data_IF_920341108206
#
_entry.id   IF_920341108206
#
_cell.length_a   1.000
_cell.length_b   1.000
_cell.length_c   1.000
_cell.angle_alpha   90.00
_cell.angle_beta   90.00
_cell.angle_gamma   90.00
#
_symmetry.space_group_name_H-M   'P 1'
#
loop_
_entity.id
_entity.type
_entity.pdbx_description
1 polymer ?
#
# COMPACT_ATOMS: atom_id res chain seq x y z
N UNK A 1 -6.63 -24.29 9.72
CA UNK A 1 -5.62 -23.83 9.44
C UNK A 1 -5.43 -24.01 7.79
N UNK A 2 -6.49 -22.54 6.50
CA UNK A 2 -5.86 -23.06 5.48
C UNK A 2 -4.66 -23.18 4.75
N UNK A 3 -4.39 -24.48 4.29
CA UNK A 3 -2.41 -24.19 3.86
C UNK A 3 -3.37 -23.94 2.55
N UNK A 4 -3.14 -22.84 2.18
CA UNK A 4 -3.34 -22.43 0.83
C UNK A 4 -2.38 -22.14 0.20
N UNK A 5 -1.52 -22.91 -0.32
CA UNK A 5 -0.37 -23.61 -0.81
C UNK A 5 -0.83 -22.29 -2.30
N UNK A 6 0.22 -21.68 -3.07
CA UNK A 6 -0.65 -20.94 -4.46
C UNK A 6 -0.34 -22.41 -5.45
N UNK A 7 -1.27 -22.70 -5.63
CA UNK A 7 -1.51 -24.12 -6.44
C UNK A 7 -1.90 -23.49 -8.29
N UNK A 8 -1.65 -23.43 -8.89
CA UNK A 8 -2.02 -24.03 -9.88
C UNK A 8 -3.66 -24.67 -10.53
N UNK A 9 -4.29 -24.17 -10.96
CA UNK A 9 -5.80 -24.99 -10.76
C UNK A 9 -5.63 -26.08 -12.44
N UNK A 10 -4.76 -25.87 -12.80
CA UNK A 10 -4.23 -27.19 -14.26
C UNK A 10 -3.74 -28.19 -13.36
N UNK A 11 -3.38 -29.47 -13.73
CA UNK A 11 -2.63 -30.20 -13.73
C UNK A 11 -2.08 -30.70 -14.78
N UNK A 12 -2.48 -30.42 -16.37
CA UNK A 12 -2.07 -30.47 -17.33
C UNK A 12 -0.84 -29.21 -18.44
N UNK A 13 0.12 -29.96 -18.68
CA UNK A 13 1.52 -28.85 -19.20
C UNK A 13 0.58 -27.93 -20.02
N UNK A 14 0.14 -28.15 -20.98
CA UNK A 14 -0.42 -27.08 -21.92
C UNK A 14 -1.37 -25.87 -20.97
N UNK A 15 -2.05 -26.05 -20.00
CA UNK A 15 -3.22 -25.28 -19.90
C UNK A 15 -1.80 -25.02 -18.18
N UNK A 16 -0.91 -25.10 -17.88
CA UNK A 16 -0.18 -24.67 -17.15
C UNK A 16 -0.09 -23.70 -17.73
N UNK A 17 0.77 -23.64 -19.19
CA UNK A 17 1.20 -22.92 -19.60
C UNK A 17 0.31 -21.14 -20.45
N UNK A 18 -0.77 -21.80 -20.49
CA UNK A 18 -1.62 -20.66 -20.83
C UNK A 18 -2.36 -20.07 -19.51
N UNK A 19 -2.23 -20.39 -18.43
CA UNK A 19 -2.29 -19.57 -17.18
C UNK A 19 -0.61 -18.61 -16.69
N UNK A 20 0.44 -19.37 -17.07
CA UNK A 20 1.21 -18.73 -16.77
C UNK A 20 1.48 -17.70 -17.91
N UNK A 21 1.19 -17.48 -19.05
CA UNK A 21 0.66 -16.46 -20.10
C UNK A 21 -0.04 -15.73 -19.99
N UNK A 22 -1.40 -15.77 -19.50
CA UNK A 22 -2.27 -14.83 -18.40
C UNK A 22 -1.84 -14.31 -17.88
N UNK A 23 -1.30 -14.98 -16.74
CA UNK A 23 -0.37 -14.09 -15.44
C UNK A 23 0.03 -13.03 -15.98
N UNK A 24 1.11 -13.65 -16.80
CA UNK A 24 2.16 -12.20 -17.63
C UNK A 24 1.67 -11.57 -18.17
N UNK A 25 0.49 -11.53 -19.32
CA UNK A 25 -0.70 -10.69 -19.73
C UNK A 25 -1.10 -9.72 -18.85
N UNK A 26 -1.80 -9.99 -17.84
CA UNK A 26 -2.43 -9.58 -16.75
C UNK A 26 -1.46 -8.35 -16.00
N UNK A 27 -0.76 -8.86 -15.81
CA UNK A 27 0.56 -8.16 -14.71
C UNK A 27 0.73 -6.73 -16.36
N UNK A 28 1.44 -7.18 -17.02
CA UNK A 28 1.62 -6.41 -17.95
C UNK A 28 0.62 -5.13 -18.64
N UNK A 29 -0.48 -5.52 -18.15
CA UNK A 29 -1.82 -4.90 -18.76
C UNK A 29 -1.76 -3.83 -17.51
N UNK A 30 -1.71 -4.08 -16.43
CA UNK A 30 -1.82 -3.61 -14.87
C UNK A 30 -0.88 -2.02 -14.90
N UNK A 31 0.57 -3.19 -15.54
CA UNK A 31 1.62 -1.87 -14.89
C UNK A 31 1.49 -1.07 -16.24
N UNK A 32 1.40 -1.32 -17.16
CA UNK A 32 0.85 -0.19 -18.87
C UNK A 32 -0.44 0.94 -18.22
N UNK A 33 -1.19 0.81 -17.80
CA UNK A 33 -2.08 1.21 -16.98
C UNK A 33 -1.42 1.70 -15.87
N UNK A 34 -1.03 1.49 -15.26
CA UNK A 34 -0.44 2.17 -13.76
C UNK A 34 0.88 3.46 -14.46
N UNK A 35 0.94 2.54 -15.63
CA UNK A 35 2.41 3.84 -16.16
C UNK A 35 1.50 4.65 -16.79
N UNK A 36 0.83 5.13 -17.35
CA UNK A 36 -0.29 5.90 -18.18
C UNK A 36 -0.68 6.77 -16.96
N UNK A 37 -1.36 6.30 -16.09
CA UNK A 37 -1.65 7.14 -14.93
C UNK A 37 -0.82 7.68 -14.36
N UNK A 38 0.49 7.61 -14.12
CA UNK A 38 1.51 8.37 -13.52
C UNK A 38 2.40 9.24 -14.88
N UNK A 39 2.26 9.04 -16.08
CA UNK A 39 2.44 10.17 -16.76
C UNK A 39 1.04 11.04 -16.55
N UNK A 40 0.01 11.13 -16.83
CA UNK A 40 -0.78 11.97 -16.37
C UNK A 40 -1.19 12.89 -15.67
N UNK A 41 -0.55 11.91 -14.76
CA UNK A 41 -0.21 13.29 -12.84
C UNK A 41 0.35 13.53 -13.08
N UNK A 42 2.01 13.53 -13.77
CA UNK A 42 3.55 13.93 -13.48
C UNK A 42 4.27 13.22 -12.69
N UNK A 43 3.94 11.96 -12.20
CA UNK A 43 4.39 11.30 -10.87
C UNK A 43 4.91 10.49 -11.25
N UNK A 44 6.27 9.85 -10.30
CA UNK A 44 6.53 8.61 -11.35
C UNK A 44 5.74 7.46 -10.06
N UNK A 45 5.44 6.15 -11.17
CA UNK A 45 4.77 4.61 -11.02
C UNK A 45 5.72 4.23 -9.71
N UNK A 46 6.21 4.40 -9.56
CA UNK A 46 6.47 3.94 -8.10
C UNK A 46 6.01 4.24 -6.89
N UNK A 47 5.42 5.92 -7.07
CA UNK A 47 4.26 5.70 -5.67
C UNK A 47 3.22 5.51 -6.09
N UNK A 48 2.95 4.69 -6.96
CA UNK A 48 1.56 3.74 -7.13
C UNK A 48 1.79 2.80 -6.63
N UNK A 49 0.62 1.75 -5.76
CA UNK A 49 0.61 0.92 -5.29
C UNK A 49 -0.45 -0.39 -6.47
N UNK A 50 0.92 -1.03 -6.80
CA UNK A 50 0.37 -1.78 -7.71
C UNK A 50 -1.24 -3.11 -6.93
N UNK A 51 -1.16 -3.30 -5.55
CA UNK A 51 -2.42 -3.71 -4.94
C UNK A 51 -3.69 -3.00 -5.25
N UNK A 52 -3.31 -1.68 -5.20
CA UNK A 52 -4.78 -0.85 -5.30
C UNK A 52 -5.09 -0.54 -6.88
N UNK A 53 -4.51 -0.29 -7.54
CA UNK A 53 -4.34 -0.38 -8.87
C UNK A 53 -5.04 -1.88 -9.21
N UNK A 54 -5.03 -2.95 -8.49
CA UNK A 54 -5.06 -4.57 -9.04
C UNK A 54 -6.50 -4.45 -8.55
N UNK A 55 -6.70 -3.79 -6.90
CA UNK A 55 -8.24 -4.31 -6.59
C UNK A 55 -9.22 -3.10 -7.66
N UNK A 56 -8.44 -2.05 -7.89
CA UNK A 56 -9.53 -0.86 -8.83
C UNK A 56 -9.76 -1.48 -10.23
N UNK A 57 -8.94 -1.86 -10.90
CA UNK A 57 -8.94 -2.50 -12.03
C UNK A 57 -10.61 -3.78 -12.14
N UNK A 58 -9.75 -5.14 -11.14
CA UNK A 58 -10.57 -6.21 -10.74
C UNK A 58 -12.16 -5.18 -10.24
N UNK A 59 -12.05 -3.97 -9.50
CA UNK A 59 -13.88 -3.97 -9.25
C UNK A 59 -13.98 -3.36 -10.20
N UNK A 60 -13.52 -2.30 -11.61
CA UNK A 60 -14.43 -1.75 -12.54
C UNK A 60 -14.97 -2.51 -13.81
N UNK A 61 -13.81 -3.63 -14.22
CA UNK A 61 -13.89 -5.34 -14.63
C UNK A 61 -15.58 -5.72 -14.13
N UNK A 62 -15.76 -5.92 -12.66
CA UNK A 62 -17.19 -6.50 -12.54
C UNK A 62 -18.02 -5.63 -12.51
N UNK A 63 -18.01 -4.47 -12.54
CA UNK A 63 -18.86 -3.55 -12.70
C UNK A 63 -19.45 -3.14 -13.80
N UNK A 64 -18.41 -3.55 -14.74
CA UNK A 64 -18.44 -3.26 -16.13
C UNK A 64 -18.52 -4.13 -17.17
N UNK A 65 -18.92 -5.75 -16.82
CA UNK A 65 -19.18 -6.27 -17.42
C UNK A 65 -19.79 -6.87 -18.95
N UNK A 66 -20.66 -5.57 -19.30
CA UNK A 66 -21.47 -5.65 -20.29
C UNK A 66 -20.91 -4.08 -21.03
N UNK A 67 -19.41 -3.36 -21.07
CA UNK A 67 -19.19 -2.04 -21.60
C UNK A 67 -18.09 -2.04 -21.64
N UNK A 68 -18.12 -1.07 -23.39
CA UNK A 68 -16.54 -1.17 -24.40
C UNK A 68 -15.92 -0.87 -23.45
N UNK A 69 -14.79 -1.29 -23.43
CA UNK A 69 -13.44 -1.42 -22.78
C UNK A 69 -12.91 0.31 -23.00
N UNK A 70 -12.97 0.85 -24.43
CA UNK A 70 -12.17 1.85 -25.05
C UNK A 70 -12.72 3.10 -24.34
N UNK A 71 -13.43 3.39 -23.80
CA UNK A 71 -13.71 4.71 -22.95
C UNK A 71 -12.71 4.73 -22.12
N UNK A 72 -12.44 3.75 -21.41
CA UNK A 72 -11.99 3.11 -20.04
C UNK A 72 -10.69 3.87 -19.73
N UNK A 73 -10.02 4.14 -20.88
CA UNK A 73 -8.19 4.07 -20.52
C UNK A 73 -8.35 5.54 -19.97
N UNK A 74 -8.90 6.48 -20.02
CA UNK A 74 -8.84 7.77 -20.61
C UNK A 74 -9.64 7.93 -19.05
N UNK A 75 -10.71 7.54 -18.67
CA UNK A 75 -11.66 7.62 -16.98
C UNK A 75 -10.79 7.32 -16.20
N UNK A 76 -9.81 5.95 -16.55
CA UNK A 76 -9.11 5.31 -15.33
C UNK A 76 -8.04 6.52 -15.04
N UNK A 77 -7.42 7.30 -15.99
CA UNK A 77 -6.36 7.64 -15.49
C UNK A 77 -6.52 8.73 -14.34
N UNK A 78 -7.99 9.72 -14.76
CA UNK A 78 -8.66 10.60 -14.05
C UNK A 78 -8.52 10.15 -12.37
N UNK A 79 -9.37 9.16 -12.59
CA UNK A 79 -9.59 8.74 -10.95
C UNK A 79 -8.54 8.04 -10.10
N UNK A 80 -7.44 8.03 -10.78
CA UNK A 80 -5.99 6.92 -9.60
C UNK A 80 -5.57 8.23 -8.99
N UNK A 81 -6.04 9.47 -8.97
CA UNK A 81 -5.45 10.46 -7.72
C UNK A 81 -5.59 9.53 -6.29
N UNK A 82 -6.33 8.84 -6.03
CA UNK A 82 -6.56 8.25 -4.69
C UNK A 82 -5.90 6.89 -4.83
N UNK A 83 -4.66 6.37 -5.69
CA UNK A 83 -4.26 5.42 -5.13
C UNK A 83 -2.69 5.67 -5.19
N UNK A 84 -2.40 6.73 -5.26
CA UNK A 84 -0.85 6.99 -4.86
C UNK A 84 -0.65 6.69 -3.50
N UNK A 85 0.35 6.39 -2.79
CA UNK A 85 0.97 5.94 -1.72
C UNK A 85 1.30 7.14 -0.97
N UNK A 86 0.35 7.72 0.25
CA UNK A 86 0.70 8.88 0.93
C UNK A 86 2.13 8.23 2.04
N UNK A 87 3.24 9.14 1.28
CA UNK A 87 4.57 9.54 2.04
C UNK A 87 4.04 9.67 3.61
N UNK A 88 4.01 8.72 4.54
CA UNK A 88 3.59 9.78 5.69
C UNK A 88 5.07 10.45 6.16
N UNK A 89 5.85 11.31 6.86
CA UNK A 89 7.13 11.95 6.99
C UNK A 89 7.37 11.22 8.14
N UNK A 90 8.61 10.95 8.25
CA UNK A 90 9.63 10.48 9.25
C UNK A 90 9.30 10.63 10.79
N UNK A 91 8.56 10.10 11.42
CA UNK A 91 8.42 10.95 12.66
C UNK A 91 9.70 11.67 12.88
N UNK A 92 9.79 12.76 13.40
CA UNK A 92 11.06 14.16 14.25
C UNK A 92 11.58 13.45 15.11
N UNK A 93 10.62 12.32 16.05
CA UNK A 93 11.26 11.98 17.51
C UNK A 93 12.60 11.02 16.71
N UNK A 94 13.45 11.23 17.72
CA UNK A 94 14.40 10.27 17.59
C UNK A 94 13.67 9.08 18.32
N UNK A 95 14.18 7.86 17.52
CA UNK A 95 14.09 6.40 17.53
C UNK A 95 14.22 5.81 18.87
N UNK A 96 13.24 6.00 19.77
CA UNK A 96 13.43 5.34 21.22
C UNK A 96 13.58 4.45 21.01
N UNK A 97 14.46 3.64 21.65
CA UNK A 97 15.02 2.24 21.35
C UNK A 97 14.25 1.51 22.48
N UNK A 98 13.58 0.84 22.14
CA UNK A 98 12.79 -0.16 23.15
C UNK A 98 13.54 -0.56 24.21
N UNK A 99 13.11 -0.28 25.21
CA UNK A 99 14.38 -0.31 26.59
C UNK A 99 14.32 -1.91 26.59
N UNK A 100 15.30 -2.65 26.58
CA UNK A 100 15.50 -3.79 26.32
C UNK A 100 15.86 -4.37 28.59
N UNK A 101 14.89 -5.05 28.98
CA UNK A 101 15.18 -4.99 30.58
C UNK A 101 16.42 -6.31 30.29
N UNK A 102 17.08 -6.36 29.89
CA UNK A 102 18.16 -7.31 29.80
C UNK A 102 19.51 -6.91 29.54
N UNK A 103 19.79 -5.72 28.78
CA UNK A 103 20.99 -5.24 28.26
C UNK A 103 21.27 -3.99 29.63
N UNK A 104 20.37 -3.60 30.42
CA UNK A 104 20.57 -2.70 31.39
C UNK A 104 20.08 -3.58 33.00
N UNK A 105 21.18 -3.14 34.02
CA UNK A 105 20.97 -3.83 35.44
C UNK A 105 19.06 -2.59 35.79
N UNK A 106 18.24 -3.48 36.35
CA UNK A 106 16.85 -2.84 36.94
C UNK A 106 17.53 -2.03 37.90
N UNK A 107 17.13 -0.42 38.27
CA UNK A 107 17.84 -0.03 39.34
C UNK A 107 16.44 -0.27 40.26
N UNK A 108 16.62 -0.98 41.15
CA UNK A 108 15.26 -1.41 42.02
C UNK A 108 15.11 -0.39 43.20
N UNK A 109 16.32 0.34 43.72
CA UNK A 109 16.44 1.74 44.15
C UNK A 109 16.04 2.49 43.65
N UNK A 110 15.75 3.06 42.54
CA UNK A 110 14.93 3.60 41.91
C UNK A 110 13.60 4.44 42.27
N UNK A 111 13.55 6.14 42.96
CA UNK A 111 12.49 6.18 43.27
C UNK A 111 11.14 6.29 42.39
N UNK A 112 10.15 5.60 42.92
CA UNK A 112 9.40 5.60 41.62
C UNK A 112 8.59 7.34 40.88
N UNK A 113 8.67 7.05 39.83
CA UNK A 113 8.84 7.88 38.82
C UNK A 113 7.65 8.82 39.04
N UNK A 114 8.11 10.03 39.63
CA UNK A 114 6.50 11.17 40.19
C UNK A 114 5.85 11.43 38.67
N UNK A 115 4.94 11.04 37.68
CA UNK A 115 4.53 11.77 37.01
C UNK A 115 4.02 13.36 37.45
N UNK A 116 5.23 13.78 37.76
CA UNK A 116 4.71 15.50 37.94
C UNK A 116 5.15 16.28 36.87
N UNK A 117 5.71 15.74 36.00
CA UNK A 117 6.49 16.85 34.74
C UNK A 117 5.45 16.17 33.13
N UNK A 118 4.16 16.50 33.54
CA UNK A 118 3.39 16.71 31.85
C UNK A 118 2.52 17.90 32.11
N UNK A 119 2.80 18.86 32.70
CA UNK A 119 1.36 19.32 32.89
C UNK A 119 2.30 20.65 32.44
N UNK A 120 2.79 20.87 31.03
CA UNK A 120 3.41 22.31 30.77
C UNK A 120 2.45 22.28 29.36
N UNK A 121 1.94 23.32 29.56
CA UNK A 121 1.22 24.38 28.37
C UNK A 121 0.28 23.55 26.99
N UNK A 122 -0.94 23.80 27.27
CA UNK A 122 -1.92 24.70 26.69
C UNK A 122 -1.86 26.70 26.91
N UNK A 123 -1.65 27.48 26.59
CA UNK A 123 -3.08 27.80 25.61
C UNK A 123 -2.52 29.21 24.32
N UNK A 124 -3.54 29.21 23.44
CA UNK A 124 -3.37 31.07 23.12
C UNK A 124 -2.38 31.43 22.47
N UNK A 125 -2.71 31.34 21.67
CA UNK A 125 -2.83 33.05 20.33
C UNK A 125 -3.76 33.21 19.08
N UNK A 126 -5.17 33.92 19.09
CA UNK A 126 -5.91 34.54 17.91
C UNK A 126 -5.07 35.22 17.26
N UNK A 127 -4.64 35.57 15.87
CA UNK A 127 -5.03 36.68 15.22
C UNK A 127 -5.22 36.07 13.62
#
# INVERSE_FOLDING_TARGET
MQHNAITLRSKTVELVYQKLLGLMLGYNLIRREESLAAVSHKRASNEISFKYVCQFIGSQLKVMANALFRQYTQAFSCTLRVLFKEKSPRPSRPRVVKMNKSRYPVNRKAAPLKLTALRFYRPFLLY
#
